data_IF_992168525472
#
_entry.id   IF_992168525472
#
_cell.length_a   1.000
_cell.length_b   1.000
_cell.length_c   1.000
_cell.angle_alpha   90.00
_cell.angle_beta   90.00
_cell.angle_gamma   90.00
#
_symmetry.space_group_name_H-M   'P 1'
#
loop_
_entity.id
_entity.type
_entity.pdbx_description
1 polymer ?
#
# COMPACT_ATOMS: atom_id res chain seq x y z
N UNK A 1 5.98 4.85 5.92
CA UNK A 1 6.07 3.62 5.09
C UNK A 1 6.89 2.91 5.03
N UNK A 2 8.01 3.72 5.06
CA UNK A 2 9.27 2.46 4.58
C UNK A 2 9.62 2.13 6.17
N UNK A 3 9.52 2.76 7.34
CA UNK A 3 9.78 3.21 8.51
C UNK A 3 8.91 1.74 8.90
N UNK A 4 7.63 1.46 8.80
CA UNK A 4 6.73 0.98 8.93
C UNK A 4 6.99 -0.68 8.75
N UNK A 5 6.87 -0.48 7.36
CA UNK A 5 7.71 -1.74 6.25
C UNK A 5 8.76 -2.54 7.41
N UNK A 6 10.33 -1.70 7.50
CA UNK A 6 11.41 -2.26 8.12
C UNK A 6 10.80 -2.82 9.73
N UNK A 7 9.86 -2.19 10.46
CA UNK A 7 9.23 -2.07 11.50
C UNK A 7 8.32 -3.63 11.78
N UNK A 8 7.90 -4.08 10.60
CA UNK A 8 6.76 -4.80 10.38
C UNK A 8 5.65 -4.36 10.78
N UNK A 9 4.74 -2.84 10.77
CA UNK A 9 4.31 -2.22 11.48
C UNK A 9 3.06 -1.95 9.81
N UNK A 10 1.87 -2.02 10.48
CA UNK A 10 0.95 -1.42 9.17
C UNK A 10 1.14 0.09 8.80
N UNK A 11 1.37 0.48 7.39
CA UNK A 11 1.63 1.80 7.13
C UNK A 11 0.48 2.70 7.04
N UNK A 12 0.47 4.24 6.68
CA UNK A 12 -0.86 4.45 6.22
C UNK A 12 -0.94 5.16 5.25
N UNK A 13 -0.60 4.19 4.22
CA UNK A 13 -0.54 4.06 2.40
C UNK A 13 -2.15 4.36 2.01
N UNK A 14 -3.00 3.71 2.91
CA UNK A 14 -4.81 4.11 2.34
C UNK A 14 -4.83 5.26 2.54
N UNK A 15 -4.34 5.84 3.95
CA UNK A 15 -5.14 7.42 4.64
C UNK A 15 -4.50 8.12 3.66
N UNK A 16 -3.38 8.09 3.09
CA UNK A 16 -2.29 8.56 1.90
C UNK A 16 -2.42 8.51 0.56
N UNK A 17 -1.88 7.88 0.01
CA UNK A 17 -2.34 7.66 -1.32
C UNK A 17 -3.48 7.14 -2.04
N UNK A 18 -4.27 6.05 -0.55
CA UNK A 18 -5.29 5.77 -1.10
C UNK A 18 -6.58 6.40 -0.87
N UNK A 19 -6.57 7.28 0.04
CA UNK A 19 -7.61 8.97 -0.27
C UNK A 19 -7.48 9.83 -1.62
N UNK A 20 -6.31 9.96 -1.68
CA UNK A 20 -6.33 11.15 -3.18
C UNK A 20 -6.28 9.81 -3.88
N UNK A 21 -6.07 8.75 -4.51
CA UNK A 21 -6.64 8.33 -5.29
C UNK A 21 -8.92 8.06 -5.37
N UNK A 22 -9.28 7.75 -4.09
CA UNK A 22 -10.64 7.71 -3.71
C UNK A 22 -11.09 9.30 -4.10
N UNK A 23 -10.44 10.25 -4.13
CA UNK A 23 -11.26 11.47 -4.09
C UNK A 23 -10.93 12.19 -5.12
N UNK A 24 -10.01 11.50 -6.16
CA UNK A 24 -10.08 11.76 -7.55
C UNK A 24 -10.92 11.00 -8.68
N UNK A 25 -11.22 10.36 -7.91
CA UNK A 25 -12.08 9.21 -8.58
C UNK A 25 -13.73 10.27 -8.66
N UNK A 26 -14.14 10.41 -7.55
CA UNK A 26 -15.12 11.31 -7.63
C UNK A 26 -15.21 12.62 -8.35
N UNK A 27 -14.14 12.95 -8.91
CA UNK A 27 -13.48 14.21 -9.33
C UNK A 27 -13.22 13.74 -11.48
N UNK A 28 -13.41 13.07 -11.23
CA UNK A 28 -13.01 11.83 -12.90
C UNK A 28 -11.06 12.13 -12.98
N UNK A 29 -10.81 12.17 -11.93
CA UNK A 29 -8.76 12.52 -12.07
C UNK A 29 -8.34 11.11 -12.05
N UNK A 30 -7.24 10.89 -13.39
CA UNK A 30 -6.87 10.08 -13.06
C UNK A 30 -5.48 10.06 -12.03
N UNK A 31 -5.26 8.83 -10.99
CA UNK A 31 -4.16 8.99 -10.12
C UNK A 31 -3.27 7.61 -10.43
N UNK A 32 -2.68 7.22 -11.44
CA UNK A 32 -2.37 6.13 -12.08
C UNK A 32 -0.79 5.80 -10.62
N UNK A 33 0.04 6.52 -10.61
CA UNK A 33 0.71 6.62 -9.25
C UNK A 33 0.72 6.29 -7.99
N UNK A 34 -0.66 6.96 -7.93
CA UNK A 34 -0.83 6.69 -6.34
C UNK A 34 -1.89 5.29 -6.43
N UNK A 35 -2.18 5.18 -7.28
CA UNK A 35 -2.77 3.83 -7.53
C UNK A 35 -1.67 2.58 -7.33
N UNK A 36 -0.69 2.79 -8.39
CA UNK A 36 0.15 1.72 -8.65
C UNK A 36 0.64 1.67 -6.97
N UNK A 37 1.62 2.61 -6.48
CA UNK A 37 1.82 2.76 -5.24
C UNK A 37 1.16 2.25 -4.54
N UNK A 38 0.03 2.70 -3.86
CA UNK A 38 -1.29 1.94 -2.74
C UNK A 38 -0.68 0.14 -3.21
N UNK A 39 -1.06 0.08 -4.33
CA UNK A 39 -1.00 -1.42 -4.52
C UNK A 39 0.44 -2.12 -4.53
N UNK A 40 1.30 -1.78 -4.78
CA UNK A 40 3.10 -2.21 -4.20
C UNK A 40 2.73 -2.00 -2.39
N UNK A 41 2.53 -1.32 -2.04
CA UNK A 41 3.22 -1.29 -0.70
C UNK A 41 1.72 -2.14 0.08
N UNK A 42 0.44 -2.21 -0.01
CA UNK A 42 -0.40 -3.39 0.12
C UNK A 42 0.39 -4.65 0.09
N UNK A 43 0.78 -4.73 -1.31
CA UNK A 43 1.47 -5.96 -1.57
C UNK A 43 2.46 -6.75 -0.06
N UNK A 44 3.16 -5.79 -0.54
CA UNK A 44 4.90 -5.96 0.53
C UNK A 44 4.19 -5.40 2.26
N UNK A 45 3.57 -5.09 2.41
CA UNK A 45 2.84 -5.28 3.75
C UNK A 45 2.32 -7.03 3.92
N UNK A 46 1.55 -7.30 3.05
CA UNK A 46 0.87 -8.56 3.12
C UNK A 46 1.99 -9.74 3.34
N UNK A 47 2.79 -9.95 2.78
CA UNK A 47 4.43 -10.60 2.95
C UNK A 47 5.14 -10.88 4.15
N UNK A 48 4.93 -9.74 4.85
CA UNK A 48 6.01 -9.47 5.88
C UNK A 48 4.42 -10.13 7.10
N UNK A 49 3.58 -10.40 6.94
CA UNK A 49 2.51 -10.74 7.86
C UNK A 49 1.81 -12.34 8.12
N UNK A 50 2.57 -12.61 6.67
CA UNK A 50 2.96 -13.59 6.72
C UNK A 50 4.26 -14.46 7.08
N UNK A 51 4.43 -15.70 8.22
CA UNK A 51 5.76 -15.82 8.05
C UNK A 51 6.53 -16.46 7.00
N UNK A 52 7.55 -17.03 7.04
CA UNK A 52 8.92 -17.32 5.65
C UNK A 52 7.48 -19.08 5.28
N UNK A 53 7.20 -18.34 3.86
CA UNK A 53 5.84 -19.58 3.20
C UNK A 53 7.15 -20.68 3.14
N UNK A 54 6.33 -22.00 2.58
CA UNK A 54 7.15 -23.17 2.31
C UNK A 54 8.09 -23.26 2.18
N UNK A 55 9.55 -23.73 2.81
CA UNK A 55 10.85 -23.79 1.56
C UNK A 55 10.50 -25.10 1.17
N UNK A 56 10.40 -24.94 -0.06
CA UNK A 56 10.15 -26.38 -1.19
C UNK A 56 11.56 -26.59 -1.54
#
# INVERSE_FOLDING_TARGET
MLQDILAKRKTEIEALNGAISRLARENEIPTPYNDLLTLLIKFKEKRESQGPGPRG
#
